data_IF_669244164569
#
_entry.id   IF_669244164569
#
_cell.length_a   1.000
_cell.length_b   1.000
_cell.length_c   1.000
_cell.angle_alpha   90.00
_cell.angle_beta   90.00
_cell.angle_gamma   90.00
#
_symmetry.space_group_name_H-M   'P 1'
#
loop_
_entity.id
_entity.type
_entity.pdbx_description
1 polymer ?
#
# COMPACT_ATOMS: atom_id res chain seq x y z
N UNK A 1 19.40 0.69 -12.32
CA UNK A 1 20.64 0.89 -11.00
C UNK A 1 19.56 0.89 -10.28
N UNK A 2 20.49 0.34 -8.94
CA UNK A 2 20.08 0.18 -7.50
C UNK A 2 20.82 1.03 -6.81
N UNK A 3 20.12 1.19 -5.19
CA UNK A 3 20.39 3.02 -4.59
C UNK A 3 19.91 2.38 -3.31
N UNK A 4 20.71 2.00 -2.34
CA UNK A 4 20.23 1.97 -0.75
C UNK A 4 19.78 2.74 0.02
N UNK A 5 18.99 2.21 0.48
CA UNK A 5 17.73 2.57 1.69
C UNK A 5 18.93 3.08 2.90
N UNK A 6 18.78 3.89 3.73
CA UNK A 6 19.73 3.51 4.69
C UNK A 6 18.90 4.20 5.60
N UNK A 7 17.80 5.28 5.25
CA UNK A 7 16.98 5.99 6.48
C UNK A 7 15.67 6.12 5.34
N UNK A 8 14.47 6.20 6.27
CA UNK A 8 13.34 6.22 5.59
C UNK A 8 12.85 7.23 5.06
N UNK A 9 13.63 8.40 4.75
CA UNK A 9 13.39 9.70 4.11
C UNK A 9 13.98 9.12 2.46
N UNK A 10 14.80 8.26 2.59
CA UNK A 10 15.67 8.26 1.27
C UNK A 10 14.85 7.47 0.28
N UNK A 11 13.83 6.25 0.59
CA UNK A 11 12.50 6.31 0.20
C UNK A 11 11.46 7.13 -0.29
N UNK A 12 11.33 8.42 0.48
CA UNK A 12 11.07 9.52 -0.69
C UNK A 12 11.33 10.23 -1.36
N UNK A 13 12.90 9.81 -1.73
CA UNK A 13 13.74 10.80 -2.67
C UNK A 13 13.31 9.58 -4.00
N UNK A 14 13.68 8.19 -4.14
CA UNK A 14 12.90 7.56 -4.81
C UNK A 14 11.44 7.74 -5.24
N UNK A 15 10.78 7.45 -4.76
CA UNK A 15 9.58 8.10 -5.15
C UNK A 15 9.24 8.80 -5.86
N UNK A 16 9.76 10.44 -5.54
CA UNK A 16 9.89 11.11 -6.20
C UNK A 16 10.46 11.42 -7.96
N UNK A 17 11.84 10.74 -7.44
CA UNK A 17 12.63 10.41 -8.67
C UNK A 17 11.83 9.69 -9.69
N UNK A 18 11.35 8.63 -9.09
CA UNK A 18 10.62 7.78 -10.32
C UNK A 18 9.48 8.40 -10.85
N UNK A 19 8.49 9.27 -9.55
CA UNK A 19 7.56 9.90 -10.42
C UNK A 19 7.94 10.51 -11.23
N UNK A 20 8.93 11.65 -10.90
CA UNK A 20 9.54 12.76 -12.27
C UNK A 20 10.38 12.22 -13.24
N UNK A 21 10.64 10.69 -13.34
CA UNK A 21 11.58 10.29 -14.76
C UNK A 21 9.90 9.93 -15.46
N UNK A 22 8.72 9.85 -15.04
CA UNK A 22 7.59 9.26 -16.27
C UNK A 22 7.03 11.21 -16.04
N UNK A 23 7.47 12.01 -15.74
CA UNK A 23 7.14 13.42 -15.97
C UNK A 23 5.42 13.60 -15.28
N UNK A 24 5.05 12.97 -14.36
CA UNK A 24 3.90 12.83 -13.30
C UNK A 24 4.25 13.93 -12.46
N UNK A 25 2.58 14.88 -12.11
CA UNK A 25 2.54 15.17 -11.20
C UNK A 25 1.93 14.19 -9.85
N UNK A 26 1.82 14.92 -8.61
CA UNK A 26 1.65 14.47 -7.22
C UNK A 26 0.54 14.19 -7.27
N UNK A 27 -0.27 14.50 -7.93
CA UNK A 27 -1.86 13.89 -8.18
C UNK A 27 -2.03 12.88 -9.18
N UNK A 28 -1.46 13.27 -10.35
CA UNK A 28 -1.48 12.08 -11.31
C UNK A 28 -0.84 11.04 -10.65
N UNK A 29 0.00 10.84 -9.88
CA UNK A 29 1.03 9.60 -9.17
C UNK A 29 -0.38 8.87 -7.95
N UNK A 30 -1.22 10.18 -7.47
CA UNK A 30 -2.33 9.81 -6.37
C UNK A 30 -3.16 8.83 -7.01
N UNK A 31 -3.37 9.38 -7.96
CA UNK A 31 -4.74 8.93 -8.63
C UNK A 31 -3.91 7.42 -9.51
N UNK A 32 -2.92 7.35 -10.15
CA UNK A 32 -2.76 6.25 -10.53
C UNK A 32 -2.41 5.13 -9.82
N UNK A 33 -2.30 5.49 -8.47
CA UNK A 33 -2.15 4.31 -7.27
C UNK A 33 -3.21 4.22 -6.23
N UNK A 34 -4.14 4.76 -6.36
CA UNK A 34 -4.97 4.57 -5.53
C UNK A 34 -5.14 5.24 -4.11
N UNK A 35 -4.23 6.24 -4.17
CA UNK A 35 -3.65 6.93 -2.90
C UNK A 35 -3.86 8.25 -3.07
N UNK A 36 -4.07 9.38 -1.81
CA UNK A 36 -4.50 10.37 -1.84
C UNK A 36 -3.11 11.43 -2.11
N UNK A 37 -3.91 12.55 -2.99
CA UNK A 37 -2.26 13.44 -3.21
C UNK A 37 -1.27 13.84 -1.89
N UNK A 38 -2.28 14.32 -1.09
CA UNK A 38 -1.83 14.27 0.85
C UNK A 38 -0.34 13.00 1.22
N UNK A 39 -1.00 11.87 1.16
CA UNK A 39 0.00 11.17 1.20
C UNK A 39 1.11 10.88 0.47
N UNK A 40 1.13 11.15 -1.23
CA UNK A 40 2.20 10.97 -2.09
C UNK A 40 3.05 12.02 -1.29
N UNK A 41 2.63 13.50 -1.22
CA UNK A 41 3.80 15.07 -0.70
C UNK A 41 4.43 14.01 0.68
N UNK A 42 3.74 12.95 1.82
CA UNK A 42 3.86 12.85 2.94
C UNK A 42 5.07 11.64 2.99
N UNK A 43 5.03 10.91 1.91
CA UNK A 43 6.26 9.86 1.29
C UNK A 43 7.05 10.52 0.91
N UNK A 44 6.80 11.37 -0.33
CA UNK A 44 7.53 12.29 -1.06
C UNK A 44 9.05 12.99 -0.08
N UNK A 45 8.17 13.50 1.11
CA UNK A 45 9.21 14.49 2.32
C UNK A 45 9.93 13.09 3.17
N UNK A 46 9.59 11.80 3.09
CA UNK A 46 10.27 10.81 4.30
C UNK A 46 9.47 10.71 5.54
N UNK A 47 7.92 10.63 5.54
CA UNK A 47 7.66 10.95 6.54
C UNK A 47 7.21 9.41 7.28
N UNK A 48 7.57 9.56 8.41
CA UNK A 48 7.82 8.10 9.19
C UNK A 48 6.29 7.38 9.66
N UNK A 49 5.20 8.54 9.53
CA UNK A 49 3.77 7.82 10.32
C UNK A 49 3.15 7.26 8.57
N UNK A 50 3.74 6.83 7.24
CA UNK A 50 3.04 6.47 6.39
C UNK A 50 3.01 5.38 6.32
N UNK A 51 1.65 4.92 5.88
CA UNK A 51 1.39 3.52 6.12
C UNK A 51 2.41 2.39 5.13
N UNK A 52 3.26 1.67 6.01
CA UNK A 52 4.10 1.29 4.50
C UNK A 52 3.19 0.06 3.79
N UNK A 53 2.06 -0.23 3.79
CA UNK A 53 1.53 -1.30 2.23
C UNK A 53 1.07 -0.11 1.50
N UNK A 54 0.53 1.21 1.84
CA UNK A 54 0.92 2.42 0.66
C UNK A 54 1.70 2.52 0.07
N UNK A 55 2.48 2.75 0.92
CA UNK A 55 4.11 3.19 -0.08
C UNK A 55 4.54 1.88 -0.87
N UNK A 56 4.35 0.31 -0.57
CA UNK A 56 4.45 -0.93 -1.29
C UNK A 56 3.81 -0.19 -2.52
N UNK A 57 2.63 -0.11 -2.45
CA UNK A 57 1.52 0.13 -3.88
C UNK A 57 1.64 1.73 -4.39
N UNK A 58 2.52 2.47 -4.17
CA UNK A 58 2.98 3.42 -4.90
C UNK A 58 3.93 3.08 -5.49
N UNK A 59 4.98 2.67 -4.55
CA UNK A 59 6.36 2.38 -5.58
C UNK A 59 5.57 0.86 -6.71
N UNK A 60 5.25 0.28 -6.62
CA UNK A 60 4.50 -0.80 -7.67
C UNK A 60 4.04 0.02 -8.48
N UNK A 61 3.31 0.72 -8.24
CA UNK A 61 2.42 1.86 -9.60
C UNK A 61 3.96 2.90 -10.02
N UNK A 62 4.37 3.17 -9.45
CA UNK A 62 5.72 3.68 -9.89
C UNK A 62 6.56 2.72 -10.77
N UNK A 63 6.22 1.86 -10.84
CA UNK A 63 7.15 0.63 -11.36
C UNK A 63 8.75 0.51 -10.20
N UNK A 64 8.98 0.72 -9.45
CA UNK A 64 9.83 1.04 -8.23
C UNK A 64 9.76 -0.75 -8.29
N UNK A 65 10.88 -1.50 -8.52
CA UNK A 65 11.28 -2.31 -7.31
C UNK A 65 12.27 -2.75 -6.36
N UNK A 66 11.25 -2.71 -4.93
CA UNK A 66 12.49 -3.26 -4.03
C UNK A 66 13.18 -4.83 -4.10
N UNK A 67 13.98 -4.67 -3.93
CA UNK A 67 15.21 -5.63 -3.83
C UNK A 67 15.74 -5.61 -2.59
N UNK A 68 15.84 -6.55 -1.61
CA UNK A 68 16.63 -6.63 -0.27
C UNK A 68 17.57 -7.87 -0.37
N UNK A 69 18.63 -7.72 0.09
CA UNK A 69 20.06 -8.33 0.31
C UNK A 69 20.04 -8.96 1.87
N UNK A 70 20.18 -10.17 2.02
CA UNK A 70 19.99 -10.42 3.18
C UNK A 70 21.61 -11.52 3.42
N UNK A 71 22.54 -11.22 3.62
CA UNK A 71 23.74 -12.01 3.79
C UNK A 71 23.96 -13.40 4.67
N UNK A 72 23.42 -13.16 5.50
CA UNK A 72 22.94 -14.31 6.98
C UNK A 72 22.22 -15.45 6.93
N UNK A 73 21.12 -14.98 5.90
CA UNK A 73 19.76 -15.94 6.24
C UNK A 73 19.44 -16.94 4.65
N UNK A 74 19.72 -18.25 4.84
CA UNK A 74 19.31 -18.89 3.94
C UNK A 74 18.20 -18.76 2.85
N UNK A 75 17.54 -19.45 2.20
CA UNK A 75 16.84 -19.27 1.13
C UNK A 75 15.67 -20.03 1.76
N UNK A 76 15.89 -20.70 2.38
CA UNK A 76 14.62 -21.47 3.46
C UNK A 76 14.27 -20.79 4.51
N UNK A 77 15.18 -20.25 5.20
CA UNK A 77 14.58 -19.27 6.23
C UNK A 77 13.59 -18.19 5.86
N UNK A 78 14.09 -17.66 4.35
CA UNK A 78 13.29 -16.61 3.63
C UNK A 78 11.81 -16.97 3.92
N UNK A 79 11.79 -18.25 3.01
CA UNK A 79 10.82 -18.71 2.32
C UNK A 79 9.84 -18.93 3.63
N UNK A 80 10.06 -19.54 4.60
CA UNK A 80 9.19 -20.34 5.89
C UNK A 80 8.62 -18.72 6.30
N UNK A 81 9.74 -17.64 6.64
CA UNK A 81 9.17 -16.58 7.56
C UNK A 81 8.11 -15.71 6.64
N UNK A 82 8.91 -15.19 5.37
CA UNK A 82 7.71 -14.79 4.58
C UNK A 82 6.20 -15.47 4.17
N UNK A 83 6.40 -16.39 4.17
CA UNK A 83 5.02 -17.64 3.71
C UNK A 83 3.77 -17.47 5.25
N UNK A 84 4.71 -17.57 6.16
CA UNK A 84 3.96 -16.76 7.78
C UNK A 84 3.77 -15.99 7.53
N UNK A 85 4.70 -14.65 7.09
CA UNK A 85 3.87 -13.99 7.59
C UNK A 85 2.50 -13.29 6.09
N UNK A 86 2.64 -13.55 5.11
CA UNK A 86 1.51 -13.44 4.12
C UNK A 86 0.28 -14.37 4.43
N UNK A 87 0.68 -15.34 5.10
CA UNK A 87 -0.68 -16.29 5.96
C UNK A 87 -1.53 -15.28 7.14
N UNK A 88 -0.40 -14.51 7.73
CA UNK A 88 -1.15 -13.54 8.67
C UNK A 88 -1.68 -12.34 8.12
N UNK A 89 -0.91 -11.80 6.75
CA UNK A 89 -1.92 -10.77 6.59
C UNK A 89 -3.19 -11.18 5.69
N UNK A 90 -3.01 -11.97 4.93
CA UNK A 90 -4.28 -13.13 4.32
C UNK A 90 -5.49 -13.25 5.29
N UNK A 91 -5.19 -14.10 6.41
CA UNK A 91 -6.40 -13.70 7.56
C UNK A 91 -6.70 -12.28 8.35
N UNK A 92 -5.83 -11.46 8.12
CA UNK A 92 -6.31 -10.00 8.83
C UNK A 92 -7.10 -9.48 7.48
N UNK A 93 -6.59 -9.24 6.58
CA UNK A 93 -7.74 -8.95 4.99
C UNK A 93 -8.85 -9.73 5.50
N UNK A 94 -8.82 -11.11 5.14
CA UNK A 94 -10.23 -11.95 5.22
C UNK A 94 -11.08 -11.52 6.38
N UNK A 95 -10.31 -11.27 7.93
CA UNK A 95 -11.30 -10.49 9.04
C UNK A 95 -11.95 -9.03 8.52
N UNK A 96 -11.25 -8.01 8.34
CA UNK A 96 -11.88 -6.85 7.68
C UNK A 96 -12.26 -7.06 6.63
N UNK A 97 -12.57 -7.39 5.37
CA UNK A 97 -14.14 -8.58 4.87
C UNK A 97 -14.79 -8.58 5.16
N UNK A 98 -14.67 -9.46 6.41
CA UNK A 98 -15.95 -10.06 7.09
C UNK A 98 -16.43 -9.05 7.84
N UNK A 99 -15.80 -8.47 8.20
CA UNK A 99 -16.17 -6.75 9.09
C UNK A 99 -17.16 -6.23 8.56
N UNK A 100 -16.54 -5.97 7.14
CA UNK A 100 -17.46 -4.39 6.26
C UNK A 100 -18.74 -5.12 5.85
N UNK A 101 -18.50 -6.80 5.22
CA UNK A 101 -19.97 -7.04 4.56
C UNK A 101 -21.21 -7.11 5.45
N UNK A 102 -20.51 -7.32 6.90
CA UNK A 102 -21.67 -7.19 7.41
C UNK A 102 -22.10 -5.84 8.65
N UNK A 103 -20.92 -4.76 8.31
CA UNK A 103 -21.84 -3.57 8.07
C UNK A 103 -22.82 -3.38 7.24
N UNK A 104 -22.40 -2.68 5.87
CA UNK A 104 -23.10 -3.20 4.97
C UNK A 104 -24.69 -3.80 4.97
N UNK A 105 -24.54 -5.37 5.36
CA UNK A 105 -25.76 -5.92 5.70
C UNK A 105 -26.66 -5.59 6.80
N UNK A 106 -26.26 -5.02 7.47
CA UNK A 106 -26.76 -3.68 8.47
C UNK A 106 -27.58 -2.38 8.01
N UNK A 107 -26.95 -1.97 7.19
CA UNK A 107 -27.20 -1.14 6.74
C UNK A 107 -28.34 -0.69 5.69
N UNK A 108 -28.87 -2.07 4.66
CA UNK A 108 -30.31 -2.49 4.43
C UNK A 108 -31.27 -3.12 5.38
N UNK A 109 -31.93 -2.95 6.45
CA UNK A 109 -32.96 -2.56 5.36
C UNK A 109 -34.39 -1.72 6.01
N UNK A 110 -35.14 -0.70 5.39
CA UNK A 110 -35.52 0.25 5.54
C UNK A 110 -36.38 1.19 5.14
N UNK A 111 -35.94 0.76 3.50
CA UNK A 111 -36.74 2.05 2.94
C UNK A 111 -37.51 1.58 1.23
N UNK A 112 -38.00 0.53 1.56
CA UNK A 112 -39.18 -0.13 0.63
C UNK A 112 -40.37 -0.36 1.37
N UNK A 113 -41.09 0.47 2.07
CA UNK A 113 -42.88 0.29 2.29
C UNK A 113 -43.21 0.92 1.07
N UNK A 114 -44.02 -0.44 0.45
CA UNK A 114 -45.09 0.24 -1.08
C UNK A 114 -46.00 1.46 -0.19
N UNK A 115 -45.83 2.47 -0.96
CA UNK A 115 -47.31 3.56 -0.61
C UNK A 115 -48.33 2.54 -1.38
N UNK A 116 -49.17 2.11 -0.73
CA UNK A 116 -50.74 1.67 -1.55
C UNK A 116 -51.37 3.30 -1.58
N UNK A 117 -51.89 3.05 -2.85
CA UNK A 117 -52.71 3.74 -3.60
C UNK A 117 -54.26 3.37 -2.76
#
# INVERSE_FOLDING_TARGET
MQHPIEQASDLGGVIRAARKARKWRQNDAAEYTGVSESFVVKAERGADTVQWGKVFGLLQGLGVRVIVELPDAGGDLLERETARARRRADARAARVARVDARLESRVTPADQAPTHD
#
